data_IF_335125496411
#
_entry.id   IF_335125496411
#
_cell.length_a   1.000
_cell.length_b   1.000
_cell.length_c   1.000
_cell.angle_alpha   90.00
_cell.angle_beta   90.00
_cell.angle_gamma   90.00
#
_symmetry.space_group_name_H-M   'P 1'
#
loop_
_entity.id
_entity.type
_entity.pdbx_description
1 polymer ?
#
# COMPACT_ATOMS: atom_id res chain seq x y z
N UNK A 1 17.03 4.85 -9.22
CA UNK A 1 16.67 4.12 -8.82
C UNK A 1 15.31 4.39 -8.47
N UNK A 2 15.14 2.71 -8.79
CA UNK A 2 13.69 2.03 -8.05
C UNK A 2 13.60 2.21 -6.74
N UNK A 3 12.53 2.68 -5.58
CA UNK A 3 12.44 2.53 -4.67
C UNK A 3 11.89 0.99 -4.52
N UNK A 4 12.75 0.20 -3.37
CA UNK A 4 12.93 -1.06 -3.45
C UNK A 4 11.09 -1.67 -2.63
N UNK A 5 10.84 -0.73 -1.86
CA UNK A 5 9.34 -1.05 -1.49
C UNK A 5 8.19 -0.91 -2.16
N UNK A 6 8.08 0.08 -3.04
CA UNK A 6 7.38 0.02 -3.93
C UNK A 6 7.03 -1.25 -5.56
N UNK A 7 8.61 -1.38 -5.69
CA UNK A 7 8.86 -2.49 -6.31
C UNK A 7 8.64 -3.68 -5.53
N UNK A 8 8.51 -3.91 -4.34
CA UNK A 8 7.72 -5.55 -3.56
C UNK A 8 6.30 -5.61 -3.70
N UNK A 9 6.29 -4.14 -3.55
CA UNK A 9 4.84 -3.76 -3.56
C UNK A 9 3.76 -4.53 -4.93
N UNK A 10 4.35 -3.78 -6.14
CA UNK A 10 4.18 -4.14 -7.08
C UNK A 10 4.15 -6.10 -7.83
N UNK A 11 5.16 -6.38 -6.83
CA UNK A 11 5.15 -7.93 -7.45
C UNK A 11 4.18 -8.53 -6.26
N UNK A 12 3.55 -8.29 -5.61
CA UNK A 12 2.59 -9.33 -4.83
C UNK A 12 1.36 -8.59 -5.73
N UNK A 13 0.70 -10.00 -6.23
CA UNK A 13 -0.52 -10.22 -6.93
C UNK A 13 -1.76 -9.49 -5.96
N UNK A 14 -2.31 -8.70 -7.12
CA UNK A 14 -3.48 -7.98 -6.90
C UNK A 14 -4.61 -8.65 -6.54
N UNK A 15 -5.88 -8.69 -5.79
CA UNK A 15 -6.83 -9.33 -6.06
C UNK A 15 -7.50 -9.61 -7.08
N UNK A 16 -8.31 -10.69 -7.64
CA UNK A 16 -8.81 -10.83 -8.65
C UNK A 16 -10.10 -9.53 -9.45
N UNK A 17 -10.05 -9.29 -8.62
CA UNK A 17 -11.37 -7.91 -8.95
C UNK A 17 -10.83 -6.52 -8.85
N UNK A 18 -9.42 -6.56 -8.42
CA UNK A 18 -7.92 -5.57 -8.76
C UNK A 18 -8.32 -5.57 -10.46
N UNK A 19 -7.58 -6.85 -10.38
CA UNK A 19 -7.14 -7.35 -12.32
C UNK A 19 -8.06 -7.09 -13.02
N UNK A 20 -9.43 -7.34 -12.57
CA UNK A 20 -10.46 -6.83 -13.39
C UNK A 20 -10.76 -5.81 -14.00
N UNK A 21 -10.68 -4.97 -12.54
CA UNK A 21 -10.43 -3.38 -13.29
C UNK A 21 -9.31 -2.94 -13.97
N UNK A 22 -8.25 -3.17 -13.57
CA UNK A 22 -7.02 -2.87 -14.16
C UNK A 22 -7.00 -3.19 -15.83
N UNK A 23 -7.19 -4.41 -16.16
CA UNK A 23 -7.31 -4.87 -17.57
C UNK A 23 -8.50 -4.37 -18.36
N UNK A 24 -9.84 -3.87 -17.47
CA UNK A 24 -10.84 -3.06 -18.02
C UNK A 24 -10.46 -1.55 -18.60
N UNK A 25 -9.37 -1.22 -17.59
CA UNK A 25 -8.81 0.43 -17.94
C UNK A 25 -7.59 0.32 -18.61
N UNK A 26 -7.57 -0.64 -19.63
CA UNK A 26 -5.90 -1.04 -20.15
C UNK A 26 -4.82 -0.55 -19.77
N UNK A 27 -4.31 -1.46 -18.39
CA UNK A 27 -3.56 -1.54 -18.09
C UNK A 27 -2.91 -0.28 -17.31
N UNK A 28 -3.90 0.59 -17.05
CA UNK A 28 -3.55 1.60 -15.88
C UNK A 28 -4.48 2.05 -15.09
N UNK A 29 -5.16 1.31 -14.01
CA UNK A 29 -5.45 2.18 -12.75
C UNK A 29 -4.89 3.10 -12.18
N UNK A 30 -5.09 4.06 -12.18
CA UNK A 30 -4.49 5.45 -11.67
C UNK A 30 -5.45 6.65 -11.01
N UNK A 31 -4.76 7.24 -9.75
CA UNK A 31 -6.16 8.10 -9.45
C UNK A 31 -6.49 9.69 -10.11
N UNK A 32 -7.76 9.96 -10.23
CA UNK A 32 -7.90 11.13 -10.99
C UNK A 32 -7.64 12.33 -10.72
N UNK A 33 -7.36 13.26 -11.40
CA UNK A 33 -6.51 14.54 -10.68
C UNK A 33 -7.15 15.05 -9.85
N UNK A 34 -8.46 15.03 -10.04
CA UNK A 34 -9.18 15.68 -8.85
C UNK A 34 -9.18 14.84 -7.60
N UNK A 35 -9.28 13.98 -7.27
CA UNK A 35 -8.84 12.89 -6.31
C UNK A 35 -7.59 13.18 -5.67
N UNK A 36 -6.17 13.10 -6.60
CA UNK A 36 -5.36 13.69 -6.27
C UNK A 36 -4.74 14.93 -5.84
N UNK A 37 -5.50 15.91 -6.21
CA UNK A 37 -5.40 17.34 -5.73
C UNK A 37 -6.16 16.91 -4.54
N UNK A 38 -7.69 16.70 -4.13
CA UNK A 38 -7.83 16.77 -2.78
C UNK A 38 -7.36 15.86 -1.92
N UNK A 39 -6.60 14.52 -2.27
CA UNK A 39 -5.85 14.15 -1.24
C UNK A 39 -4.78 14.77 -1.04
N UNK A 40 -3.93 15.27 -1.70
CA UNK A 40 -2.25 16.59 -1.76
C UNK A 40 -3.32 17.31 -0.67
N UNK A 41 -3.95 18.55 -0.87
CA UNK A 41 -4.64 19.06 0.30
C UNK A 41 -4.61 18.83 1.47
N UNK A 42 -5.17 17.51 1.75
CA UNK A 42 -4.99 16.51 3.31
C UNK A 42 -4.14 16.22 3.71
N UNK A 43 -2.59 16.15 3.03
CA UNK A 43 -1.38 15.80 2.98
C UNK A 43 -0.98 16.48 3.72
N UNK A 44 0.52 16.45 5.12
CA UNK A 44 1.07 17.37 5.21
C UNK A 44 2.37 18.00 3.69
N UNK A 45 2.69 19.21 3.85
CA UNK A 45 3.29 19.73 2.40
C UNK A 45 5.01 18.51 1.91
N UNK A 46 5.15 18.19 3.02
CA UNK A 46 6.46 17.47 2.66
C UNK A 46 6.25 15.60 2.17
N UNK A 47 4.65 15.47 2.45
CA UNK A 47 3.62 14.15 2.08
C UNK A 47 2.96 14.42 1.02
N UNK A 48 3.34 15.08 -0.31
CA UNK A 48 2.43 15.33 -1.40
C UNK A 48 3.21 14.25 -2.26
N UNK A 49 1.78 13.81 -3.11
CA UNK A 49 1.97 12.62 -3.83
C UNK A 49 2.60 13.20 -5.32
N UNK A 50 3.74 12.33 -5.53
CA UNK A 50 4.10 12.67 -7.09
C UNK A 50 3.33 11.62 -7.86
N UNK A 51 4.24 12.09 -9.68
CA UNK A 51 3.70 10.70 -10.76
C UNK A 51 3.96 10.20 -10.05
N UNK A 52 3.58 9.03 -10.71
CA UNK A 52 3.92 7.47 -10.73
C UNK A 52 3.88 6.52 -9.56
N UNK A 53 3.03 7.35 -8.15
CA UNK A 53 2.82 6.48 -7.46
C UNK A 53 2.02 4.83 -7.46
N UNK A 54 2.22 4.00 -7.04
CA UNK A 54 1.87 2.78 -7.06
C UNK A 54 0.13 3.24 -6.49
N UNK A 55 -0.52 2.33 -7.14
CA UNK A 55 -2.33 2.31 -6.47
C UNK A 55 -2.90 0.60 -6.74
N UNK A 56 -3.07 0.37 -5.73
CA UNK A 56 -3.95 -0.99 -5.68
C UNK A 56 -5.29 -0.72 -4.87
N UNK A 57 -6.32 -1.64 -5.38
CA UNK A 57 -7.46 -1.57 -4.83
C UNK A 57 -7.79 -3.29 -3.87
N UNK A 58 -8.28 -3.37 -2.75
CA UNK A 58 -8.67 -4.27 -1.96
C UNK A 58 -7.11 -5.06 -1.72
N UNK A 59 -6.16 -4.22 -1.30
CA UNK A 59 -4.47 -4.90 -0.98
C UNK A 59 -4.58 -5.34 0.36
N UNK A 60 -3.81 -6.61 0.20
CA UNK A 60 -3.58 -7.48 1.54
C UNK A 60 -2.69 -6.84 3.11
N UNK A 61 -3.52 -6.88 4.10
CA UNK A 61 -2.25 -6.10 4.84
C UNK A 61 -0.90 -7.11 5.24
N UNK A 62 -0.89 -8.38 4.93
CA UNK A 62 -0.01 -9.21 4.90
C UNK A 62 0.73 -9.12 3.89
N UNK A 63 0.79 -8.41 2.76
CA UNK A 63 1.86 -7.88 1.40
C UNK A 63 2.33 -6.54 1.69
N UNK A 64 1.47 -5.63 2.63
CA UNK A 64 2.13 -4.64 3.03
C UNK A 64 3.59 -4.91 3.65
N UNK A 65 3.06 -5.88 4.81
CA UNK A 65 4.47 -6.23 5.65
C UNK A 65 5.23 -7.28 5.08
N UNK A 66 4.84 -8.54 4.27
CA UNK A 66 6.17 -8.74 3.43
C UNK A 66 6.96 -7.90 2.70
N UNK A 67 6.58 -6.51 2.52
CA UNK A 67 6.91 -5.60 1.35
C UNK A 67 7.94 -5.08 1.80
N UNK A 68 7.81 -4.53 3.01
CA UNK A 68 8.27 -4.24 4.21
C UNK A 68 9.89 -4.95 4.53
N UNK A 69 9.48 -6.14 4.61
CA UNK A 69 10.24 -6.95 6.06
C UNK A 69 11.40 -7.82 4.04
N UNK A 70 10.51 -7.48 2.90
CA UNK A 70 11.92 -7.75 2.09
C UNK A 70 12.87 -6.31 1.77
N UNK A 71 12.43 -5.36 1.85
CA UNK A 71 13.11 -4.14 1.84
C UNK A 71 13.88 -4.08 2.84
N UNK A 72 13.62 -4.02 4.31
CA UNK A 72 14.12 -4.77 5.02
C UNK A 72 15.68 -5.38 5.22
N UNK A 73 15.66 -6.20 4.67
CA UNK A 73 16.24 -7.43 4.90
C UNK A 73 17.38 -7.91 3.14
N UNK A 74 17.14 -6.64 2.41
CA UNK A 74 17.22 -6.27 1.12
C UNK A 74 19.20 -7.04 1.35
N UNK A 75 19.84 -8.18 0.21
CA UNK A 75 20.99 -8.25 0.43
C UNK A 75 21.26 -9.53 1.68
N UNK A 76 20.55 -9.69 2.44
CA UNK A 76 20.90 -10.52 2.85
C UNK A 76 20.09 -12.09 2.53
N UNK A 77 20.86 -13.01 1.90
CA UNK A 77 21.29 -14.25 1.21
C UNK A 77 20.45 -15.29 2.57
N UNK A 78 19.30 -15.45 2.48
CA UNK A 78 18.47 -16.17 2.95
C UNK A 78 17.48 -16.37 1.94
N UNK A 79 16.96 -18.15 2.27
CA UNK A 79 16.67 -19.05 1.50
C UNK A 79 15.47 -18.90 2.55
N UNK A 80 15.05 -18.81 3.50
CA UNK A 80 14.04 -18.83 4.63
C UNK A 80 14.27 -17.54 5.79
N UNK A 81 13.26 -16.88 5.87
CA UNK A 81 13.35 -15.98 6.76
C UNK A 81 12.62 -16.65 7.87
N UNK A 82 12.66 -16.00 9.30
CA UNK A 82 11.92 -16.19 10.28
C UNK A 82 11.07 -15.12 10.34
N UNK A 83 9.55 -15.22 10.15
CA UNK A 83 8.96 -14.40 10.35
C UNK A 83 8.51 -14.32 11.92
N UNK A 84 8.51 -13.20 12.53
CA UNK A 84 8.16 -13.18 13.57
C UNK A 84 6.39 -13.40 14.04
N UNK A 85 6.66 -14.09 15.18
CA UNK A 85 4.95 -14.65 15.24
C UNK A 85 4.12 -13.71 15.74
N UNK A 86 3.01 -13.88 15.11
CA UNK A 86 1.64 -12.82 15.27
C UNK A 86 1.98 -11.61 14.29
N UNK A 87 2.93 -11.39 13.50
CA UNK A 87 2.83 -10.14 12.67
C UNK A 87 2.17 -10.66 11.26
N UNK A 88 2.35 -12.00 10.92
CA UNK A 88 1.15 -12.64 9.60
C UNK A 88 0.78 -13.61 10.23
N UNK A 89 -0.87 -13.18 9.97
CA UNK A 89 -1.74 -14.23 10.75
C UNK A 89 -2.48 -14.55 10.22
N UNK A 90 -2.35 -14.71 8.83
CA UNK A 90 -3.46 -15.23 7.85
C UNK A 90 -4.95 -14.61 8.16
N UNK A 91 -5.14 -13.27 8.67
CA UNK A 91 -6.38 -12.86 8.79
C UNK A 91 -6.47 -12.48 7.20
N UNK A 92 -7.23 -12.74 6.21
CA UNK A 92 -7.87 -11.64 5.46
C UNK A 92 -8.15 -10.23 5.63
N UNK A 93 -7.37 -9.47 6.30
CA UNK A 93 -7.94 -8.25 6.17
C UNK A 93 -6.97 -7.40 4.82
N UNK A 94 -8.03 -6.81 4.05
CA UNK A 94 -7.94 -6.06 3.12
C UNK A 94 -7.92 -4.52 3.66
N UNK A 95 -7.14 -3.98 2.57
CA UNK A 95 -7.00 -2.45 2.31
C UNK A 95 -7.81 -1.93 1.31
N UNK A 96 -9.10 -1.02 1.48
CA UNK A 96 -9.65 -1.01 0.31
C UNK A 96 -8.99 -0.19 -0.88
N UNK A 97 -8.20 0.87 -0.60
CA UNK A 97 -7.24 1.38 -1.71
C UNK A 97 -6.08 1.83 -0.68
N UNK A 98 -4.76 1.45 -1.80
CA UNK A 98 -3.47 1.80 -1.28
C UNK A 98 -2.55 2.89 -2.46
N UNK A 99 -1.80 3.81 -1.64
CA UNK A 99 -1.34 4.77 -2.58
C UNK A 99 0.33 4.83 -1.72
N UNK A 100 0.85 4.07 -2.55
CA UNK A 100 2.66 4.27 -2.25
C UNK A 100 3.18 4.82 -3.59
N UNK A 101 3.94 5.69 -3.11
CA UNK A 101 4.75 6.53 -3.79
C UNK A 101 6.32 7.17 -3.13
N UNK A 102 7.25 7.03 -3.61
CA UNK A 102 8.14 7.56 -3.28
C UNK A 102 8.26 9.55 -2.83
N UNK A 103 9.57 9.32 -1.31
CA UNK A 103 9.68 11.00 -1.19
C UNK A 103 10.28 11.51 -2.38
N UNK A 104 9.76 13.06 -2.31
CA UNK A 104 9.96 13.99 -3.08
C UNK A 104 11.87 14.60 -2.40
N UNK A 105 11.95 14.36 -1.39
CA UNK A 105 13.24 14.53 -0.76
C UNK A 105 14.51 13.48 -0.89
N UNK A 106 14.16 12.52 -0.48
CA UNK A 106 14.64 11.10 0.26
C UNK A 106 14.23 9.95 -0.68
N UNK A 107 14.82 9.93 -1.60
CA UNK A 107 14.99 8.40 -2.46
C UNK A 107 14.25 7.23 -1.61
N UNK A 108 15.14 7.30 -0.74
CA UNK A 108 15.37 5.79 -0.09
C UNK A 108 13.89 5.59 1.20
N UNK A 109 13.28 7.43 1.56
CA UNK A 109 12.38 7.19 1.77
C UNK A 109 10.86 6.95 1.04
N UNK A 110 9.89 5.66 2.03
CA UNK A 110 8.53 5.89 1.02
C UNK A 110 7.04 6.33 1.78
N UNK A 111 6.45 6.78 1.10
CA UNK A 111 4.72 7.37 1.47
C UNK A 111 3.99 5.95 1.29
N UNK A 112 3.55 5.45 2.08
CA UNK A 112 1.88 4.48 2.07
C UNK A 112 0.77 5.72 2.94
N UNK A 113 0.03 5.49 2.06
CA UNK A 113 -1.77 5.70 2.50
C UNK A 113 -2.28 5.11 2.03
N UNK A 114 -2.98 4.34 3.53
CA UNK A 114 -4.57 3.66 3.25
C UNK A 114 -5.43 4.07 3.33
N UNK A 115 -6.24 3.65 2.98
CA UNK A 115 -7.78 4.27 2.40
C UNK A 115 -8.91 3.39 2.75
N UNK A 116 -9.77 3.72 4.06
CA UNK A 116 -10.99 2.62 3.95
C UNK A 116 -11.96 3.70 3.66
N UNK A 117 -12.59 2.91 2.73
CA UNK A 117 -14.60 3.64 2.28
C UNK A 117 -15.48 3.36 3.28
N UNK A 118 -16.16 4.06 3.80
CA UNK A 118 -17.42 3.64 4.34
C UNK A 118 -18.35 4.36 3.72
N UNK A 119 -19.57 4.18 3.54
CA UNK A 119 -20.60 4.18 3.17
C UNK A 119 -21.59 4.92 3.78
N UNK A 120 -22.05 3.77 5.03
CA UNK A 120 -23.74 4.07 5.87
C UNK A 120 -23.10 3.73 7.33
N UNK A 121 -21.93 3.16 7.55
CA UNK A 121 -21.41 2.67 8.97
C UNK A 121 -20.43 3.71 10.01
N UNK A 122 -20.73 4.13 10.52
CA UNK A 122 -19.70 4.55 12.02
C UNK A 122 -18.43 3.35 12.21
N UNK A 123 -17.11 4.26 12.02
CA UNK A 123 -16.25 3.48 11.94
C UNK A 123 -16.26 2.70 13.64
N UNK A 124 -15.88 1.20 13.16
CA UNK A 124 -16.28 0.71 14.70
C UNK A 124 -14.64 0.90 15.20
N UNK A 125 -14.04 1.44 16.57
CA UNK A 125 -13.32 1.81 16.82
C UNK A 125 -12.16 0.64 16.86
N UNK A 126 -12.79 -0.70 17.03
CA UNK A 126 -12.24 -2.27 16.78
C UNK A 126 -11.32 -2.23 15.26
N UNK A 127 -12.25 -1.82 14.19
CA UNK A 127 -11.31 -2.20 12.80
C UNK A 127 -10.25 -1.31 12.41
N UNK A 128 -10.47 0.23 13.21
CA UNK A 128 -9.47 1.08 12.81
C UNK A 128 -7.84 0.31 13.73
N UNK A 129 -8.45 0.44 15.33
CA UNK A 129 -7.51 -0.20 16.09
C UNK A 129 -6.90 -1.59 15.16
N UNK A 130 -7.43 -2.16 14.78
CA UNK A 130 -6.92 -3.54 14.23
C UNK A 130 -5.93 -3.16 13.43
N UNK A 131 -6.32 -2.49 12.51
CA UNK A 131 -5.27 -1.58 11.39
C UNK A 131 -4.04 -1.07 11.67
N UNK A 132 -4.37 -0.41 12.40
CA UNK A 132 -3.24 0.44 12.85
C UNK A 132 -2.27 -0.37 13.84
N UNK A 133 -2.48 -1.32 14.66
CA UNK A 133 -1.48 -2.04 15.65
C UNK A 133 -0.65 -3.17 14.23
N UNK A 134 -0.84 -3.79 13.95
CA UNK A 134 0.03 -4.43 12.49
C UNK A 134 0.62 -3.03 11.83
#
# INVERSE_FOLDING_TARGET
>A
MTNDFISNLREFNSKERFYVVEAATEGGFSLSSNFMKTLNEKLPNNCRIGKGAFVAMDYHLDWIYASLFLTANKGKEKQYYAIPIGLITATQEDVDLIVAYPDLEDPDRSHLIMIEAKCDTSWSNEQATSKAIR
#
